data_IF_802616005979
#
_entry.id   IF_802616005979
#
_cell.length_a   1.000
_cell.length_b   1.000
_cell.length_c   1.000
_cell.angle_alpha   90.00
_cell.angle_beta   90.00
_cell.angle_gamma   90.00
#
_symmetry.space_group_name_H-M   'P 1'
#
loop_
_entity.id
_entity.type
_entity.pdbx_description
1 polymer ?
#
# COMPACT_ATOMS: atom_id res chain seq x y z
N UNK A 1 -4.60 13.12 -3.22
CA UNK A 1 -6.17 12.73 -2.65
C UNK A 1 -6.64 13.43 -2.02
N UNK A 2 -6.45 13.88 -0.63
CA UNK A 2 -6.86 14.50 0.33
C UNK A 2 -7.66 16.09 -0.20
N UNK A 3 -7.32 16.70 -0.66
CA UNK A 3 -7.93 17.81 -1.97
C UNK A 3 -9.05 17.80 -2.71
N UNK A 4 -8.84 16.54 -3.42
CA UNK A 4 -10.00 16.14 -3.86
C UNK A 4 -10.89 15.74 -3.23
N UNK A 5 -11.06 14.73 -2.30
CA UNK A 5 -12.25 14.62 -1.27
C UNK A 5 -12.48 15.28 -0.87
N UNK A 6 -12.04 16.76 -0.13
CA UNK A 6 -11.70 18.33 0.45
C UNK A 6 -13.31 18.55 -0.62
N UNK A 7 -12.94 18.47 -1.87
CA UNK A 7 -13.41 19.38 -2.81
C UNK A 7 -14.82 18.83 -2.79
N UNK A 8 -15.42 17.35 -2.76
CA UNK A 8 -16.59 16.68 -2.94
C UNK A 8 -17.42 17.17 -1.62
N UNK A 9 -16.61 17.05 -0.52
CA UNK A 9 -17.29 16.47 0.89
C UNK A 9 -17.08 17.83 2.02
N UNK A 10 -17.12 18.82 1.49
CA UNK A 10 -17.04 20.24 1.90
C UNK A 10 -17.14 20.66 3.59
N UNK A 11 -18.87 20.23 3.68
CA UNK A 11 -19.06 20.09 5.24
C UNK A 11 -18.82 19.04 5.99
N UNK A 12 -17.90 18.35 5.64
CA UNK A 12 -17.32 17.35 6.27
C UNK A 12 -15.82 17.43 6.72
N UNK A 13 -15.86 17.22 8.14
CA UNK A 13 -14.48 17.28 9.08
C UNK A 13 -13.61 15.83 9.00
N UNK A 14 -13.06 15.27 7.44
CA UNK A 14 -12.20 14.39 7.79
C UNK A 14 -13.74 13.09 6.99
N UNK A 15 -14.39 13.22 6.12
CA UNK A 15 -14.87 12.27 5.67
C UNK A 15 -14.11 11.02 5.98
N UNK A 16 -14.91 9.42 6.56
CA UNK A 16 -14.50 8.00 5.81
C UNK A 16 -16.02 7.84 5.61
N UNK A 17 -15.55 5.99 4.69
CA UNK A 17 -16.36 4.69 4.54
C UNK A 17 -15.99 3.84 5.10
N UNK A 18 -17.07 3.04 6.41
CA UNK A 18 -16.73 2.48 7.32
C UNK A 18 -16.59 1.23 5.98
N UNK A 19 -16.30 0.24 6.72
CA UNK A 19 -15.71 -1.14 5.95
C UNK A 19 -16.88 -1.68 6.35
N UNK A 20 -18.22 -2.26 5.36
CA UNK A 20 -19.49 -2.69 6.01
C UNK A 20 -19.64 -4.54 5.22
N UNK A 21 -20.07 -5.07 6.22
CA UNK A 21 -20.06 -6.62 5.32
C UNK A 21 -20.67 -6.69 3.32
N UNK A 22 -19.92 -6.83 2.68
CA UNK A 22 -19.87 -6.81 1.40
C UNK A 22 -21.23 -7.44 0.74
N UNK A 23 -21.51 -7.71 0.26
CA UNK A 23 -22.50 -8.52 -0.84
C UNK A 23 -21.45 -9.34 -1.55
N UNK A 24 -22.65 -10.85 -1.61
CA UNK A 24 -21.70 -11.60 -3.04
C UNK A 24 -21.06 -10.87 -3.88
N UNK A 25 -19.94 -11.47 -4.44
CA UNK A 25 -19.53 -10.44 -5.46
C UNK A 25 -18.66 -9.43 -4.95
N UNK A 26 -18.32 -9.05 -3.57
CA UNK A 26 -17.75 -7.88 -3.01
C UNK A 26 -18.38 -6.67 -3.43
N UNK A 27 -19.54 -6.33 -3.01
CA UNK A 27 -20.43 -5.18 -3.91
C UNK A 27 -20.15 -4.50 -2.59
N UNK A 28 -20.43 -3.40 -3.13
CA UNK A 28 -20.51 -2.05 -2.33
C UNK A 28 -21.45 -0.91 -2.91
N UNK A 29 -22.74 -0.85 -2.72
CA UNK A 29 -23.67 -0.10 -3.11
C UNK A 29 -23.71 1.50 -2.49
N UNK A 30 -23.10 2.20 -3.52
CA UNK A 30 -23.72 3.95 -3.15
C UNK A 30 -24.83 4.26 -3.89
N UNK A 31 -25.69 5.34 -2.93
CA UNK A 31 -26.46 5.56 -2.65
C UNK A 31 -26.74 7.05 -3.00
N UNK A 32 -27.35 7.43 -3.87
CA UNK A 32 -27.60 9.03 -4.21
C UNK A 32 -29.40 9.04 -4.11
N UNK A 33 -29.64 9.93 -3.14
CA UNK A 33 -30.89 10.38 -2.91
C UNK A 33 -31.10 11.96 -3.00
N UNK A 34 -32.30 12.60 -4.16
CA UNK A 34 -32.31 13.76 -4.51
C UNK A 34 -34.27 13.75 -4.48
N UNK A 35 -34.18 15.06 -5.19
CA UNK A 35 -35.63 15.64 -6.01
C UNK A 35 -35.30 15.99 -6.87
N UNK A 36 -36.03 15.73 -8.14
CA UNK A 36 -36.09 16.10 -9.24
C UNK A 36 -37.07 17.15 -9.29
N UNK A 37 -36.69 18.48 -9.38
CA UNK A 37 -37.59 19.20 -9.74
C UNK A 37 -37.49 19.97 -11.15
N UNK A 38 -39.27 19.65 -11.78
CA UNK A 38 -39.13 20.30 -12.88
C UNK A 38 -40.17 21.67 -13.44
N UNK A 39 -39.38 22.57 -13.33
CA UNK A 39 -39.93 24.33 -13.20
C UNK A 39 -40.70 24.72 -14.62
N UNK A 40 -41.68 24.68 -14.99
CA UNK A 40 -42.54 25.26 -15.95
C UNK A 40 -43.01 26.43 -15.37
N UNK A 41 -43.30 27.93 -16.59
CA UNK A 41 -44.14 29.15 -16.01
C UNK A 41 -44.93 29.14 -15.45
N UNK A 42 -45.71 27.80 -15.20
CA UNK A 42 -47.25 27.56 -14.45
C UNK A 42 -47.07 26.52 -13.47
N UNK A 43 -45.98 25.62 -13.19
CA UNK A 43 -46.11 24.00 -12.94
C UNK A 43 -44.56 23.78 -12.64
N UNK A 44 -44.95 23.80 -11.16
CA UNK A 44 -43.28 23.49 -9.88
C UNK A 44 -43.88 21.77 -9.88
N UNK A 45 -43.29 21.16 -10.28
CA UNK A 45 -43.49 19.69 -9.64
C UNK A 45 -41.75 18.74 -9.03
N UNK A 46 -42.14 18.33 -8.68
CA UNK A 46 -40.64 17.66 -7.41
C UNK A 46 -41.17 16.05 -7.69
N UNK A 47 -40.29 15.14 -7.78
CA UNK A 47 -40.46 13.71 -8.33
C UNK A 47 -38.55 13.23 -6.92
N UNK A 48 -39.11 12.44 -5.82
CA UNK A 48 -38.09 11.59 -5.12
C UNK A 48 -37.32 11.02 -6.49
N UNK A 49 -35.80 10.91 -6.74
CA UNK A 49 -34.81 10.67 -7.19
C UNK A 49 -34.09 9.81 -6.68
N UNK A 50 -33.89 8.78 -6.73
CA UNK A 50 -32.92 7.37 -6.34
C UNK A 50 -32.38 6.85 -7.17
N UNK A 51 -30.55 6.99 -6.75
CA UNK A 51 -29.75 6.20 -7.91
C UNK A 51 -29.04 4.81 -7.01
N UNK A 52 -28.64 3.78 -7.70
CA UNK A 52 -27.79 3.14 -7.07
C UNK A 52 -26.55 3.11 -7.95
N UNK A 53 -25.32 3.09 -7.46
CA UNK A 53 -24.55 2.72 -8.55
C UNK A 53 -23.18 1.30 -7.71
N UNK A 54 -23.27 0.18 -8.02
CA UNK A 54 -22.95 -0.78 -7.27
C UNK A 54 -21.26 -0.93 -7.84
N UNK A 55 -20.42 -1.31 -7.00
CA UNK A 55 -18.76 -1.54 -7.26
C UNK A 55 -18.23 -2.53 -6.33
N UNK A 56 -16.95 -3.54 -7.02
CA UNK A 56 -17.02 -4.44 -6.42
C UNK A 56 -15.40 -4.02 -6.13
N UNK A 57 -14.70 -5.05 -5.45
CA UNK A 57 -13.18 -5.34 -4.78
C UNK A 57 -12.80 -6.41 -6.08
N UNK A 58 -13.12 -6.81 -6.42
CA UNK A 58 -12.69 -7.89 -7.68
C UNK A 58 -12.41 -7.07 -8.65
N UNK A 59 -11.47 -7.96 -9.21
CA UNK A 59 -10.78 -7.88 -10.49
C UNK A 59 -9.55 -8.56 -11.03
N UNK A 60 -8.64 -7.99 -12.28
CA UNK A 60 -7.42 -8.64 -12.36
C UNK A 60 -6.95 -7.77 -12.25
N UNK A 61 -5.62 -8.09 -11.79
CA UNK A 61 -4.53 -7.21 -11.48
C UNK A 61 -3.44 -7.99 -11.48
N UNK A 62 -2.19 -7.30 -12.56
CA UNK A 62 -0.96 -7.82 -12.64
C UNK A 62 -0.02 -6.54 -12.14
N UNK A 63 1.08 -7.18 -11.97
CA UNK A 63 1.83 -6.03 -11.04
C UNK A 63 3.53 -6.49 -12.22
N UNK A 64 4.34 -5.27 -12.42
CA UNK A 64 5.52 -5.37 -12.69
C UNK A 64 6.28 -4.34 -11.92
N UNK A 65 7.93 -4.67 -11.61
CA UNK A 65 8.69 -4.29 -10.57
C UNK A 65 9.42 -3.40 -11.72
N UNK A 66 9.66 -2.35 -11.94
CA UNK A 66 10.96 -1.93 -12.65
C UNK A 66 11.66 -0.67 -11.77
N UNK A 67 13.20 -0.67 -12.34
CA UNK A 67 14.04 0.37 -11.36
C UNK A 67 13.39 1.55 -11.95
N UNK A 68 13.54 2.69 -10.83
CA UNK A 68 12.95 3.77 -10.62
C UNK A 68 14.05 4.86 -10.28
N UNK A 69 13.71 5.97 -10.18
CA UNK A 69 14.67 7.11 -9.14
C UNK A 69 14.21 6.67 -7.72
N UNK A 70 15.49 6.93 -7.05
CA UNK A 70 15.55 7.04 -5.98
C UNK A 70 14.90 8.55 -5.58
N UNK A 71 14.33 8.65 -3.75
CA UNK A 71 13.81 9.46 -3.68
C UNK A 71 14.72 9.45 -2.20
N UNK A 72 15.18 10.95 -1.88
CA UNK A 72 16.23 11.35 -0.36
C UNK A 72 14.95 12.07 0.47
N UNK A 73 13.84 12.34 -0.41
CA UNK A 73 12.96 13.39 0.46
C UNK A 73 12.88 12.78 2.00
N UNK A 74 13.06 14.09 3.11
CA UNK A 74 12.89 13.11 4.57
C UNK A 74 13.70 12.81 5.16
N UNK A 75 15.01 12.51 4.61
CA UNK A 75 16.17 12.94 5.23
C UNK A 75 16.62 13.57 5.45
N UNK A 76 17.38 13.92 6.78
CA UNK A 76 18.01 14.89 7.67
C UNK A 76 18.65 15.97 6.50
N UNK A 77 18.21 17.58 6.80
CA UNK A 77 18.50 18.51 5.69
C UNK A 77 20.02 18.83 5.44
N UNK A 78 21.10 18.19 6.64
CA UNK A 78 22.56 18.34 6.63
C UNK A 78 23.27 17.46 5.71
N UNK A 79 22.27 16.26 5.48
CA UNK A 79 22.69 14.72 4.19
C UNK A 79 21.83 15.07 2.76
N UNK A 80 21.09 16.18 2.89
CA UNK A 80 20.52 16.25 1.24
C UNK A 80 21.08 18.00 0.79
N UNK A 81 22.07 17.51 -0.61
CA UNK A 81 22.27 18.81 -1.56
C UNK A 81 20.97 19.77 -1.91
N UNK A 82 21.30 21.08 -2.17
CA UNK A 82 20.39 21.68 -2.58
C UNK A 82 19.69 21.23 -3.64
N UNK A 83 19.98 20.27 -4.44
CA UNK A 83 19.57 20.08 -5.77
C UNK A 83 18.31 18.06 -5.23
N UNK A 84 18.53 18.04 -4.04
CA UNK A 84 17.78 16.80 -3.52
C UNK A 84 18.24 15.93 -3.45
N UNK A 85 20.31 15.86 -3.60
CA UNK A 85 20.49 14.12 -4.07
C UNK A 85 21.75 13.95 -2.74
N UNK A 86 21.78 13.43 -2.20
CA UNK A 86 22.46 12.71 -1.13
C UNK A 86 23.87 13.01 -0.72
N UNK A 87 24.50 13.72 -0.03
CA UNK A 87 25.55 14.64 -0.05
C UNK A 87 26.37 13.81 0.89
N UNK A 88 26.91 12.55 0.70
CA UNK A 88 27.87 11.64 0.86
C UNK A 88 28.84 11.82 1.93
N UNK A 89 29.68 13.36 1.03
CA UNK A 89 30.54 13.65 2.13
C UNK A 89 30.12 14.12 3.45
N UNK A 90 29.35 14.91 3.92
CA UNK A 90 28.83 15.19 4.80
C UNK A 90 28.07 13.89 6.18
N UNK A 91 27.69 13.02 4.97
CA UNK A 91 27.98 11.56 5.90
C UNK A 91 29.28 11.54 6.34
N UNK A 92 30.18 10.95 5.43
CA UNK A 92 31.50 10.46 6.37
C UNK A 92 31.88 11.39 7.10
N UNK A 93 31.63 12.65 6.90
CA UNK A 93 32.42 13.88 8.35
C UNK A 93 31.83 13.39 9.38
N UNK A 94 30.35 13.06 9.53
CA UNK A 94 29.49 12.62 10.55
C UNK A 94 30.06 11.70 11.50
N UNK A 95 30.06 10.36 10.35
CA UNK A 95 30.60 9.14 10.45
C UNK A 95 32.33 9.58 11.47
N UNK A 96 33.17 10.30 10.67
CA UNK A 96 34.37 10.49 11.47
C UNK A 96 34.55 11.39 12.73
N UNK A 97 33.36 12.13 12.71
CA UNK A 97 33.39 13.41 13.82
C UNK A 97 32.75 12.27 15.03
N UNK A 98 32.22 11.11 15.28
CA UNK A 98 31.48 10.57 16.22
C UNK A 98 32.24 9.62 16.34
N UNK A 99 33.53 9.24 15.89
CA UNK A 99 34.67 8.85 16.34
C UNK A 99 34.45 6.97 15.71
N UNK A 100 33.85 6.72 14.79
CA UNK A 100 33.47 5.74 14.29
C UNK A 100 34.25 4.68 13.06
N UNK A 101 34.86 5.77 12.54
CA UNK A 101 35.89 5.18 11.51
C UNK A 101 37.14 5.59 11.51
N UNK A 102 38.21 5.17 10.87
CA UNK A 102 39.45 5.53 10.32
C UNK A 102 39.52 5.82 9.66
N UNK A 103 40.17 6.69 8.76
CA UNK A 103 40.20 7.58 7.43
C UNK A 103 40.18 6.26 6.27
N UNK A 104 41.16 5.44 7.07
CA UNK A 104 41.41 4.18 5.66
C UNK A 104 39.95 3.40 5.32
N UNK A 105 38.76 3.40 6.02
CA UNK A 105 38.10 2.82 5.85
C UNK A 105 36.36 3.79 5.43
N UNK A 106 36.73 4.62 4.94
CA UNK A 106 36.14 5.62 4.06
C UNK A 106 35.54 5.04 2.56
N UNK A 107 35.77 4.10 2.10
CA UNK A 107 35.81 2.72 0.95
C UNK A 107 34.26 2.79 1.00
N UNK A 108 33.76 2.40 2.43
CA UNK A 108 32.05 1.75 2.77
C UNK A 108 31.38 2.57 2.55
N UNK A 109 31.66 4.16 2.29
CA UNK A 109 30.58 5.22 1.69
C UNK A 109 30.29 5.06 0.21
N UNK A 110 31.10 4.27 -0.48
CA UNK A 110 30.77 4.59 -1.58
C UNK A 110 29.75 3.49 -2.51
N UNK A 111 28.91 2.66 -1.98
CA UNK A 111 28.09 2.00 -2.06
C UNK A 111 26.81 2.38 -2.80
N UNK A 112 25.74 1.97 -3.24
CA UNK A 112 24.34 2.55 -4.12
C UNK A 112 23.31 3.24 -3.28
N UNK A 113 23.64 4.31 -3.33
CA UNK A 113 22.63 4.55 -2.23
C UNK A 113 21.12 5.12 -2.79
N UNK A 114 20.55 4.05 -3.03
CA UNK A 114 19.21 4.02 -3.82
C UNK A 114 17.98 3.56 -2.20
N UNK A 115 17.03 5.06 -2.49
CA UNK A 115 16.20 4.74 -1.49
C UNK A 115 14.88 4.90 -2.33
N UNK A 116 13.74 3.86 -2.15
CA UNK A 116 12.74 3.66 -2.66
C UNK A 116 11.83 2.78 -1.67
N UNK A 117 10.49 3.39 -1.40
CA UNK A 117 10.18 2.22 -0.25
C UNK A 117 8.58 1.91 -0.71
N UNK A 118 8.21 2.54 -1.66
CA UNK A 118 6.76 2.80 -2.48
C UNK A 118 6.38 1.34 -2.60
N UNK A 119 7.02 0.44 -3.14
CA UNK A 119 6.26 -1.22 -3.49
C UNK A 119 6.39 -1.60 -1.72
N UNK A 120 6.92 -1.23 -0.99
CA UNK A 120 7.37 -1.90 0.11
C UNK A 120 5.75 -1.33 1.51
N UNK A 121 5.29 -0.15 1.25
CA UNK A 121 4.52 0.91 1.35
C UNK A 121 3.07 0.26 0.90
N UNK A 122 2.96 -0.48 -0.56
CA UNK A 122 1.73 -1.04 -1.34
C UNK A 122 1.82 -1.88 -0.88
N UNK A 123 2.67 -3.44 -0.50
CA UNK A 123 2.34 -4.12 0.08
C UNK A 123 2.14 -3.67 1.85
N UNK A 124 2.41 -3.41 2.59
CA UNK A 124 1.50 -3.07 3.82
C UNK A 124 0.76 -2.37 3.79
N UNK A 125 0.25 -1.60 3.21
CA UNK A 125 -0.78 -0.82 2.84
C UNK A 125 -2.24 -1.44 2.39
N UNK A 126 -2.08 -2.64 1.26
CA UNK A 126 -2.47 -3.14 0.89
C UNK A 126 -3.17 -4.88 1.67
N UNK A 127 -2.08 -5.40 2.31
CA UNK A 127 -2.17 -6.15 3.44
C UNK A 127 -3.60 -5.45 4.93
N UNK A 128 -3.02 -4.20 5.06
CA UNK A 128 -4.06 -3.74 6.18
C UNK A 128 -5.47 -3.69 5.82
N UNK A 129 -5.83 -3.36 4.06
CA UNK A 129 -7.44 -3.30 3.62
C UNK A 129 -7.55 -4.30 3.41
N UNK A 130 -7.27 -5.29 3.20
CA UNK A 130 -7.28 -6.98 2.98
C UNK A 130 -7.83 -7.91 3.96
N UNK A 131 -6.86 -7.20 4.66
CA UNK A 131 -7.24 -7.72 6.06
C UNK A 131 -8.43 -7.04 6.71
N UNK A 132 -8.51 -6.04 7.01
CA UNK A 132 -9.82 -4.92 7.27
C UNK A 132 -11.23 -5.87 6.56
N UNK A 133 -10.94 -6.10 5.06
CA UNK A 133 -11.84 -6.28 4.79
C UNK A 133 -12.40 -8.12 4.93
N UNK A 134 -11.22 -9.16 4.86
CA UNK A 134 -11.95 -10.39 5.97
C UNK A 134 -12.19 -10.12 7.22
N UNK A 135 -11.75 -9.29 8.15
CA UNK A 135 -12.20 -9.17 9.58
C UNK A 135 -13.57 -8.61 9.52
N UNK A 136 -14.45 -7.89 8.72
CA UNK A 136 -15.59 -7.28 8.44
C UNK A 136 -16.42 -8.27 7.75
N UNK A 137 -16.39 -8.46 6.80
CA UNK A 137 -16.94 -9.72 5.40
C UNK A 137 -16.43 -11.29 5.82
N UNK A 138 -15.99 -11.46 6.73
CA UNK A 138 -15.54 -13.19 6.88
C UNK A 138 -15.28 -13.37 5.74
N UNK A 139 -15.47 -14.10 4.68
CA UNK A 139 -14.81 -14.15 3.42
C UNK A 139 -15.02 -13.30 2.42
N UNK A 140 -13.56 -13.66 1.59
CA UNK A 140 -13.21 -12.60 0.42
C UNK A 140 -12.87 -13.45 -0.66
N UNK A 141 -13.45 -14.96 -0.83
CA UNK A 141 -13.14 -15.74 -2.13
C UNK A 141 -14.59 -15.93 -2.72
N UNK A 142 -14.72 -14.69 -3.69
CA UNK A 142 -15.90 -13.97 -4.39
C UNK A 142 -15.61 -14.26 -5.68
N UNK A 143 -16.86 -14.28 -6.78
CA UNK A 143 -16.44 -13.88 -8.21
C UNK A 143 -16.93 -13.12 -8.48
N UNK A 144 -16.60 -12.09 -9.62
CA UNK A 144 -17.47 -10.76 -10.13
C UNK A 144 -19.01 -11.38 -10.26
N UNK A 145 -20.01 -10.91 -10.24
CA UNK A 145 -21.28 -11.06 -10.22
C UNK A 145 -21.50 -11.14 -11.97
N UNK A 146 -22.71 -12.14 -11.91
CA UNK A 146 -22.97 -11.94 -13.30
C UNK A 146 -23.70 -11.46 -13.54
N UNK A 147 -24.19 -10.85 -15.11
CA UNK A 147 -24.89 -9.66 -15.48
C UNK A 147 -26.15 -10.71 -16.47
N UNK A 148 -27.47 -10.45 -16.16
CA UNK A 148 -28.36 -10.97 -16.98
C UNK A 148 -29.76 -9.95 -17.16
N UNK A 149 -29.92 -10.15 -18.38
CA UNK A 149 -31.27 -9.44 -18.29
C UNK A 149 -32.39 -9.77 -18.85
N UNK A 150 -32.66 -10.75 -18.74
CA UNK A 150 -33.45 -11.94 -18.94
C UNK A 150 -33.21 -12.30 -20.42
N UNK A 151 -32.10 -11.92 -21.74
CA UNK A 151 -32.38 -12.61 -22.82
C UNK A 151 -30.47 -12.80 -23.00
N UNK A 152 -30.01 -12.07 -22.40
CA UNK A 152 -28.21 -12.43 -22.32
C UNK A 152 -28.12 -12.15 -21.08
N UNK A 153 -27.31 -13.51 -20.87
CA UNK A 153 -26.07 -13.81 -19.39
C UNK A 153 -25.15 -13.82 -19.96
N UNK A 154 -24.30 -12.93 -19.27
CA UNK A 154 -22.79 -12.75 -19.36
C UNK A 154 -22.11 -12.89 -17.74
N UNK A 155 -21.24 -13.86 -17.89
CA UNK A 155 -20.11 -14.41 -16.81
C UNK A 155 -18.91 -13.68 -17.04
N UNK A 156 -18.56 -12.20 -16.51
CA UNK A 156 -17.36 -11.90 -16.43
C UNK A 156 -15.89 -12.24 -16.02
N UNK A 157 -16.26 -14.21 -14.89
CA UNK A 157 -15.21 -14.98 -14.79
C UNK A 157 -14.37 -15.56 -15.21
N UNK A 158 -14.82 -15.40 -17.06
CA UNK A 158 -13.59 -16.64 -17.81
C UNK A 158 -12.40 -15.91 -17.92
N UNK A 159 -11.08 -16.59 -17.12
CA UNK A 159 -9.85 -16.11 -16.78
C UNK A 159 -9.63 -15.46 -15.68
N UNK A 160 -10.67 -15.89 -14.94
CA UNK A 160 -10.09 -15.30 -13.34
C UNK A 160 -9.54 -16.31 -12.64
N UNK A 161 -8.87 -16.76 -11.87
CA UNK A 161 -7.77 -17.30 -11.44
C UNK A 161 -9.02 -18.34 -10.23
N UNK A 162 -8.85 -19.53 -10.49
CA UNK A 162 -9.46 -20.78 -9.64
C UNK A 162 -7.82 -20.53 -8.41
N UNK A 163 -8.88 -20.24 -7.24
CA UNK A 163 -8.35 -20.03 -6.25
C UNK A 163 -7.80 -21.52 -5.95
N UNK A 164 -7.22 -22.31 -6.34
CA UNK A 164 -6.57 -23.73 -6.27
C UNK A 164 -5.65 -23.62 -5.16
N UNK A 165 -4.82 -22.65 -4.92
CA UNK A 165 -3.49 -22.72 -3.87
C UNK A 165 -3.55 -21.84 -2.59
N UNK A 166 -4.21 -22.33 -1.49
CA UNK A 166 -4.19 -21.64 -0.30
C UNK A 166 -4.87 -20.42 -0.31
N UNK A 167 -6.32 -20.53 -0.07
CA UNK A 167 -7.20 -19.08 0.34
C UNK A 167 -6.86 -18.25 1.15
N UNK A 168 -7.16 -16.92 1.50
CA UNK A 168 -6.73 -16.27 2.37
C UNK A 168 -7.45 -17.17 3.57
N UNK A 169 -6.92 -16.92 5.01
CA UNK A 169 -7.64 -17.21 5.81
C UNK A 169 -7.08 -16.13 7.37
N UNK A 170 -7.08 -15.74 8.58
CA UNK A 170 -7.09 -15.02 8.68
C UNK A 170 -5.70 -14.76 9.75
N UNK A 171 -5.25 -15.99 9.55
CA UNK A 171 -3.46 -15.91 10.02
C UNK A 171 -2.40 -16.83 8.93
N UNK A 172 -2.64 -16.28 8.00
CA UNK A 172 -1.80 -16.28 7.63
C UNK A 172 -1.39 -15.09 6.28
N UNK A 173 0.26 -15.40 6.31
CA UNK A 173 1.23 -14.61 5.42
C UNK A 173 0.92 -14.54 4.12
N UNK A 174 0.89 -13.37 3.65
CA UNK A 174 0.71 -13.52 1.82
C UNK A 174 1.70 -14.56 1.39
N UNK A 175 2.59 -14.33 2.02
CA UNK A 175 4.12 -15.47 1.07
C UNK A 175 3.34 -16.60 1.55
N UNK A 176 2.92 -16.74 2.46
CA UNK A 176 3.00 -18.09 2.88
C UNK A 176 3.86 -18.67 3.73
N UNK A 177 3.95 -20.24 4.40
CA UNK A 177 4.84 -20.55 5.03
C UNK A 177 6.34 -20.98 4.90
N UNK A 178 6.50 -20.60 3.35
CA UNK A 178 8.03 -21.01 2.87
C UNK A 178 9.04 -19.96 3.34
N UNK A 179 9.98 -20.02 3.83
CA UNK A 179 11.19 -19.17 4.24
C UNK A 179 12.13 -18.81 3.15
N UNK A 180 11.68 -19.59 1.74
CA UNK A 180 12.39 -19.06 0.77
C UNK A 180 11.38 -17.55 0.06
N UNK A 181 10.09 -17.76 0.62
CA UNK A 181 9.84 -16.31 0.17
C UNK A 181 9.74 -15.13 0.48
N UNK A 182 10.59 -15.17 1.92
CA UNK A 182 11.02 -14.35 2.81
C UNK A 182 12.38 -13.78 2.32
N UNK A 183 12.91 -12.61 2.53
CA UNK A 183 14.39 -12.40 2.85
C UNK A 183 15.06 -12.49 3.51
N UNK A 184 16.65 -12.98 3.72
CA UNK A 184 17.08 -12.94 4.47
C UNK A 184 17.65 -11.59 5.14
N UNK A 185 17.31 -11.79 6.87
CA UNK A 185 17.59 -10.73 7.25
C UNK A 185 18.70 -10.64 8.18
N UNK A 186 19.53 -9.19 8.70
CA UNK A 186 20.38 -9.10 9.29
C UNK A 186 20.14 -7.47 9.95
N UNK A 187 20.13 -8.00 11.72
CA UNK A 187 20.35 -6.64 12.28
C UNK A 187 21.06 -5.89 12.38
N UNK A 188 21.01 -4.69 12.63
CA UNK A 188 22.45 -3.52 11.95
C UNK A 188 22.53 -3.38 14.01
N UNK A 189 23.87 -3.92 14.32
CA UNK A 189 23.99 -3.29 15.72
C UNK A 189 25.24 -1.89 15.49
N UNK A 190 25.55 -1.97 14.77
CA UNK A 190 26.78 -1.50 14.44
C UNK A 190 26.74 0.11 14.28
N UNK A 191 27.74 1.21 14.20
CA UNK A 191 27.17 2.21 14.05
C UNK A 191 27.31 2.50 12.43
N UNK A 192 28.49 1.73 11.51
CA UNK A 192 28.50 1.76 10.36
C UNK A 192 28.70 -0.23 9.81
N UNK A 193 27.03 0.30 9.05
CA UNK A 193 27.07 -1.23 8.35
C UNK A 193 27.95 -1.84 7.24
N UNK A 194 28.64 -3.07 7.85
CA UNK A 194 29.24 -3.49 6.68
C UNK A 194 28.43 -4.29 5.48
N UNK A 195 26.93 -4.56 5.71
CA UNK A 195 26.38 -4.90 4.44
C UNK A 195 25.90 -4.14 3.32
N UNK A 196 26.02 -4.61 2.33
CA UNK A 196 25.61 -3.59 0.81
C UNK A 196 24.17 -3.90 0.63
N UNK A 197 23.08 -4.15 1.35
CA UNK A 197 22.42 -4.72 1.54
C UNK A 197 20.90 -3.38 1.59
N UNK A 198 19.91 -3.59 1.41
CA UNK A 198 18.98 -2.52 1.70
C UNK A 198 18.69 -2.56 2.94
N UNK A 199 18.19 -1.51 3.80
CA UNK A 199 18.97 -1.15 5.36
C UNK A 199 17.29 -0.06 5.80
N UNK A 200 16.60 -1.30 6.50
CA UNK A 200 15.29 -0.62 7.07
C UNK A 200 15.45 0.02 8.56
N UNK A 201 14.97 1.49 8.89
CA UNK A 201 14.94 1.94 10.08
C UNK A 201 13.90 1.43 10.81
N UNK A 202 13.77 0.57 11.73
CA UNK A 202 12.72 0.46 12.25
C UNK A 202 12.52 0.72 13.99
N UNK A 203 13.88 1.10 14.60
CA UNK A 203 13.75 1.87 15.71
C UNK A 203 12.41 2.92 15.43
N UNK A 204 12.11 2.98 17.40
CA UNK A 204 11.02 3.54 17.98
C UNK A 204 9.35 2.68 17.59
N UNK A 205 9.54 1.70 17.08
CA UNK A 205 8.26 0.47 16.67
C UNK A 205 8.18 -0.50 17.53
N UNK A 206 6.81 -1.30 17.84
CA UNK A 206 6.95 -2.31 18.96
C UNK A 206 7.45 -3.33 17.74
N UNK A 207 7.88 -4.54 18.51
CA UNK A 207 8.81 -5.59 17.80
C UNK A 207 7.37 -6.28 16.72
N UNK A 208 6.14 -6.31 17.01
CA UNK A 208 5.28 -6.59 16.36
C UNK A 208 5.14 -6.16 14.65
N UNK A 209 4.72 -4.70 15.05
CA UNK A 209 4.80 -3.80 14.44
C UNK A 209 6.37 -3.64 13.36
N UNK A 210 7.72 -3.78 13.90
CA UNK A 210 8.67 -3.94 12.87
C UNK A 210 8.81 -5.21 12.41
N UNK A 211 8.32 -6.23 12.72
CA UNK A 211 8.25 -7.40 12.24
C UNK A 211 7.36 -7.61 11.16
N UNK A 212 6.33 -6.94 11.47
CA UNK A 212 5.73 -7.03 10.03
C UNK A 212 5.81 -6.02 8.97
N UNK A 213 6.83 -5.14 9.01
CA UNK A 213 7.25 -4.26 8.15
C UNK A 213 8.36 -4.71 7.53
N UNK A 214 9.14 -5.70 8.14
CA UNK A 214 10.64 -6.67 8.00
C UNK A 214 10.18 -7.89 6.95
N UNK A 215 8.88 -8.06 7.15
CA UNK A 215 8.10 -9.48 6.73
C UNK A 215 7.45 -8.99 5.21
N UNK A 216 6.64 -7.96 5.20
CA UNK A 216 6.16 -7.28 3.86
C UNK A 216 7.34 -6.49 2.50
N UNK A 217 8.79 -7.22 2.79
CA UNK A 217 9.51 -7.28 1.70
C UNK A 217 9.31 -9.13 0.93
N UNK A 218 8.63 -9.74 2.20
CA UNK A 218 8.45 -11.29 1.10
C UNK A 218 7.88 -11.20 0.34
N UNK A 219 7.99 -12.23 -0.74
CA UNK A 219 7.02 -12.39 -1.42
C UNK A 219 5.64 -12.64 -1.44
N UNK A 220 4.95 -12.06 -2.37
CA UNK A 220 3.05 -12.25 -2.23
C UNK A 220 2.46 -13.16 -3.43
N UNK A 221 1.95 -13.87 -2.62
CA UNK A 221 1.23 -14.64 -3.84
C UNK A 221 -0.27 -14.46 -3.66
N UNK A 222 -1.05 -14.34 -4.70
CA UNK A 222 -2.22 -14.31 -4.65
C UNK A 222 -2.92 -15.40 -4.00
N UNK A 223 -4.08 -15.31 -3.41
CA UNK A 223 -4.73 -15.75 -2.64
C UNK A 223 -6.68 -15.63 -2.82
N UNK A 224 -7.17 -14.53 -3.34
CA UNK A 224 -8.46 -13.87 -3.73
C UNK A 224 -8.65 -13.49 -5.45
N UNK A 225 -9.86 -13.51 -5.84
CA UNK A 225 -9.70 -12.29 -7.02
C UNK A 225 -9.86 -10.72 -6.60
N UNK A 226 -9.80 -10.47 -5.60
CA UNK A 226 -9.58 -9.11 -5.33
C UNK A 226 -8.13 -8.04 -5.71
N UNK A 227 -9.00 -7.10 -6.43
CA UNK A 227 -7.85 -6.58 -7.40
C UNK A 227 -6.61 -5.79 -6.48
N UNK A 228 -6.69 -5.79 -5.25
CA UNK A 228 -5.76 -5.83 -4.62
C UNK A 228 -3.93 -6.84 -3.97
N UNK A 229 -5.02 -7.59 -4.59
CA UNK A 229 -4.31 -9.24 -4.17
C UNK A 229 -3.66 -9.71 -5.32
N UNK A 230 -2.88 -8.86 -5.87
CA UNK A 230 -1.80 -8.84 -7.08
C UNK A 230 -0.22 -9.57 -6.41
N UNK A 231 -0.07 -10.67 -7.36
CA UNK A 231 1.34 -11.00 -6.97
C UNK A 231 2.22 -10.69 -6.88
N UNK A 232 3.49 -10.62 -6.43
CA UNK A 232 4.66 -9.72 -6.30
C UNK A 232 6.01 -10.93 -5.80
N UNK A 233 6.71 -10.65 -6.93
CA UNK A 233 8.26 -11.60 -6.07
C UNK A 233 8.39 -10.49 -4.65
N UNK A 234 9.58 -11.68 -3.94
CA UNK A 234 10.46 -10.79 -2.95
C UNK A 234 10.85 -9.73 -3.26
N UNK A 235 10.96 -7.91 -2.69
CA UNK A 235 11.76 -7.32 -2.95
C UNK A 235 12.67 -6.53 -2.96
N UNK A 236 13.36 -7.92 -2.21
CA UNK A 236 14.81 -8.34 -1.88
C UNK A 236 15.08 -9.46 -1.56
N UNK A 237 16.46 -10.04 -1.55
CA UNK A 237 16.88 -11.31 -1.88
C UNK A 237 17.70 -11.07 0.16
N UNK A 238 18.06 -10.02 0.46
CA UNK A 238 18.36 -9.60 1.56
C UNK A 238 18.46 -8.27 1.79
N UNK A 239 18.37 -8.30 3.45
CA UNK A 239 17.96 -7.03 4.15
C UNK A 239 18.62 -6.96 5.04
N UNK A 240 19.00 -5.46 5.43
CA UNK A 240 19.00 -5.65 6.47
C UNK A 240 18.04 -4.81 7.66
N UNK A 241 18.16 -4.20 9.24
CA UNK A 241 17.45 -3.82 9.76
C UNK A 241 17.99 -3.49 10.85
N UNK A 242 17.30 -2.09 11.57
CA UNK A 242 17.91 -1.63 13.11
C UNK A 242 16.85 -1.52 13.28
N UNK A 243 16.71 -1.97 15.14
CA UNK A 243 15.56 -1.92 15.84
C UNK A 243 16.17 -2.01 17.53
N UNK A 244 15.71 -1.49 17.93
CA UNK A 244 15.50 -1.21 19.69
C UNK A 244 15.53 -2.62 20.22
N UNK A 245 14.37 -3.45 20.34
CA UNK A 245 14.60 -4.72 20.55
C UNK A 245 14.94 -5.26 19.41
N UNK A 246 15.16 -6.60 19.50
CA UNK A 246 15.02 -8.12 18.58
C UNK A 246 13.74 -8.21 17.84
N UNK A 247 13.30 -8.67 16.54
CA UNK A 247 12.27 -9.21 15.85
C UNK A 247 12.24 -10.36 16.30
N UNK A 248 10.77 -10.36 17.58
CA UNK A 248 10.43 -11.36 18.48
C UNK A 248 10.09 -12.56 17.31
N UNK A 249 10.18 -13.54 17.75
CA UNK A 249 9.87 -15.26 17.07
C UNK A 249 10.34 -15.05 15.45
N UNK A 250 10.80 -14.15 15.17
CA UNK A 250 11.80 -14.29 13.73
C UNK A 250 12.56 -15.28 13.50
N UNK A 251 14.08 -14.67 14.48
CA UNK A 251 15.01 -15.70 14.56
C UNK A 251 14.61 -17.38 14.39
N UNK A 252 13.79 -17.91 15.91
CA UNK A 252 13.80 -18.92 15.27
C UNK A 252 12.83 -19.73 14.24
N UNK A 253 12.31 -18.67 13.14
CA UNK A 253 11.34 -19.48 12.00
C UNK A 253 12.21 -19.22 11.05
N UNK A 254 13.03 -18.29 10.64
CA UNK A 254 13.85 -17.66 9.57
C UNK A 254 15.06 -19.47 10.00
N UNK A 255 15.71 -19.22 10.92
CA UNK A 255 17.23 -20.14 11.39
C UNK A 255 16.55 -21.20 11.85
N UNK A 256 16.27 -22.00 12.18
CA UNK A 256 15.55 -23.17 12.99
C UNK A 256 17.27 -23.50 13.59
N UNK A 257 17.33 -23.11 14.93
CA UNK A 257 18.47 -24.07 15.28
C UNK A 257 18.36 -25.81 15.60
N UNK A 258 17.26 -26.63 15.97
CA UNK A 258 16.57 -27.34 15.55
C UNK A 258 15.88 -27.97 14.38
N UNK A 259 15.68 -29.11 14.20
CA UNK A 259 14.86 -29.67 13.46
C UNK A 259 13.28 -29.76 13.80
N UNK A 260 12.73 -29.28 15.08
CA UNK A 260 11.64 -28.27 15.16
C UNK A 260 11.46 -27.18 14.35
N UNK A 261 10.22 -27.33 13.16
CA UNK A 261 10.75 -25.85 12.85
C UNK A 261 9.58 -25.05 13.85
N UNK A 262 10.39 -24.11 14.28
CA UNK A 262 9.61 -23.26 14.67
C UNK A 262 8.23 -22.61 14.16
N UNK A 263 7.14 -22.06 14.96
CA UNK A 263 5.96 -21.88 14.59
C UNK A 263 6.04 -20.28 14.06
N UNK A 264 5.43 -20.39 12.76
CA UNK A 264 5.82 -18.84 11.68
C UNK A 264 5.00 -17.85 12.77
N UNK A 265 5.80 -16.74 12.63
CA UNK A 265 5.12 -15.75 13.90
C UNK A 265 3.53 -14.95 13.30
N UNK A 266 2.65 -15.34 14.30
CA UNK A 266 1.21 -14.89 13.81
C UNK A 266 1.04 -13.68 13.34
N UNK A 267 0.58 -13.51 11.82
CA UNK A 267 0.15 -12.13 11.50
C UNK A 267 -0.53 -11.29 11.90
N UNK A 268 -0.27 -9.97 12.02
CA UNK A 268 -1.03 -9.30 12.64
C UNK A 268 -2.77 -8.50 11.89
N UNK A 269 -3.33 -7.75 13.15
CA UNK A 269 -4.68 -7.49 12.45
C UNK A 269 -4.74 -6.13 11.90
N UNK A 270 -5.46 -6.00 11.02
CA UNK A 270 -5.81 -4.83 10.13
C UNK A 270 -5.03 -3.19 10.83
N UNK A 271 -5.71 -3.57 12.34
CA UNK A 271 -5.46 -1.88 13.15
C UNK A 271 -4.04 -2.22 13.62
N UNK A 272 -3.36 -3.32 13.79
CA UNK A 272 -1.87 -3.05 14.12
C UNK A 272 -1.02 -2.99 12.95
N UNK A 273 -1.43 -3.52 11.75
CA UNK A 273 -0.91 -3.81 10.29
C UNK A 273 -0.56 -1.73 9.67
N UNK A 274 -1.87 -1.00 10.33
CA UNK A 274 -2.31 0.33 10.09
C UNK A 274 -1.15 1.08 11.31
N UNK A 275 -0.94 0.78 12.14
CA UNK A 275 -0.21 1.24 13.40
C UNK A 275 0.86 1.37 12.83
N UNK A 276 1.73 0.11 12.35
CA UNK A 276 2.93 -0.27 11.94
C UNK A 276 3.17 0.64 10.76
N UNK A 277 2.84 0.89 9.94
CA UNK A 277 2.72 1.21 8.66
C UNK A 277 2.43 3.11 9.13
N UNK A 278 1.59 3.63 10.17
CA UNK A 278 2.30 4.83 10.96
C UNK A 278 3.35 5.47 11.21
N UNK A 279 3.52 4.26 12.31
CA UNK A 279 4.97 4.61 12.68
C UNK A 279 5.97 4.26 12.20
N UNK A 280 5.93 3.51 11.05
CA UNK A 280 7.27 3.40 10.06
C UNK A 280 7.27 4.49 9.09
N UNK A 281 6.05 5.17 8.53
CA UNK A 281 6.58 6.87 7.83
C UNK A 281 6.50 7.95 8.16
N UNK A 282 6.33 7.24 10.08
CA UNK A 282 6.42 8.40 10.67
C UNK A 282 8.38 9.03 10.68
N UNK A 283 8.89 7.54 11.32
CA UNK A 283 9.87 7.84 12.02
C UNK A 283 10.87 7.59 11.03
N UNK A 284 10.35 7.28 9.40
CA UNK A 284 11.41 7.57 8.47
C UNK A 284 11.02 8.49 7.36
N UNK A 285 10.24 9.18 7.61
CA UNK A 285 9.84 10.35 7.11
C UNK A 285 9.40 10.04 5.75
N UNK A 286 8.71 9.09 4.99
CA UNK A 286 8.55 9.11 3.98
C UNK A 286 6.93 9.34 3.44
N UNK A 287 6.96 10.60 3.66
CA UNK A 287 5.11 10.91 3.37
C UNK A 287 4.76 10.48 1.58
N UNK A 288 6.14 11.18 0.85
CA UNK A 288 5.79 11.32 -0.15
C UNK A 288 5.66 9.84 -0.67
N UNK A 289 6.55 9.20 -0.38
CA UNK A 289 6.72 7.50 -0.70
C UNK A 289 5.35 7.12 -0.24
N UNK A 290 4.94 7.33 1.00
CA UNK A 290 3.24 6.60 1.09
C UNK A 290 2.40 7.24 0.07
N UNK A 291 2.51 8.80 -0.13
CA UNK A 291 1.57 9.54 -1.14
C UNK A 291 1.45 8.78 -2.21
N UNK A 292 2.38 8.47 -2.98
CA UNK A 292 2.43 7.56 -4.28
C UNK A 292 1.78 6.26 -4.23
N UNK A 293 2.44 5.11 -2.90
CA UNK A 293 1.72 4.33 -2.51
C UNK A 293 0.16 4.33 -2.41
N UNK A 294 -0.24 5.05 -1.84
CA UNK A 294 -2.00 5.43 -1.59
C UNK A 294 -2.44 5.33 -2.73
N UNK A 295 -1.74 6.48 -3.30
CA UNK A 295 -2.47 7.06 -4.85
C UNK A 295 -2.66 5.39 -5.51
N UNK A 296 -1.46 4.65 -5.69
CA UNK A 296 -1.93 3.44 -6.75
C UNK A 296 -2.95 2.35 -5.75
N UNK A 297 -2.70 2.30 -4.38
CA UNK A 297 -3.97 1.29 -3.77
C UNK A 297 -5.67 1.47 -4.25
N UNK A 298 -5.52 3.10 -3.70
CA UNK A 298 -6.73 3.59 -4.37
C UNK A 298 -7.49 3.42 -5.60
N UNK A 299 -6.58 3.55 -6.75
CA UNK A 299 -6.84 3.14 -7.99
C UNK A 299 -7.10 2.13 -8.11
N UNK A 300 -6.56 0.91 -7.36
CA UNK A 300 -6.50 -0.40 -8.28
C UNK A 300 -7.72 -0.84 -7.20
N UNK A 301 -8.27 -0.68 -5.78
CA UNK A 301 -9.15 -0.96 -5.06
C UNK A 301 -10.43 -1.30 -5.69
N UNK A 302 -11.15 -0.51 -6.33
CA UNK A 302 -12.96 -0.65 -6.80
C UNK A 302 -12.74 -0.51 -7.79
N UNK A 303 -13.89 -1.34 -8.71
CA UNK A 303 -14.47 -1.31 -10.25
C UNK A 303 -15.46 -1.27 -9.89
N UNK A 304 -16.01 -0.20 -10.83
CA UNK A 304 -17.61 -0.19 -11.18
C UNK A 304 -18.38 -1.96 -11.52
N UNK A 305 -19.45 -1.65 -11.02
CA UNK A 305 -19.83 -2.83 -11.53
C UNK A 305 -21.29 -2.41 -12.43
N UNK A 306 -20.81 -2.34 -13.92
CA UNK A 306 -22.11 -1.86 -14.99
C UNK A 306 -23.45 -2.58 -15.29
N UNK A 307 -24.53 -1.76 -15.19
CA UNK A 307 -25.85 -2.49 -15.59
C UNK A 307 -26.31 -2.82 -16.96
N UNK A 308 -25.23 -2.32 -17.86
CA UNK A 308 -25.66 -3.07 -19.44
C UNK A 308 -24.19 -3.55 -19.62
N UNK A 309 -25.09 -4.61 -21.01
CA UNK A 309 -24.53 -5.78 -21.39
C UNK A 309 -23.37 -5.39 -21.92
N UNK A 310 -22.87 -4.23 -22.56
CA UNK A 310 -21.50 -3.46 -23.29
C UNK A 310 -20.89 -3.32 -22.10
N UNK A 311 -21.50 -2.03 -21.30
CA UNK A 311 -20.56 -2.11 -20.08
C UNK A 311 -19.74 -3.10 -19.51
N UNK A 312 -20.69 -4.52 -19.06
CA UNK A 312 -19.43 -5.48 -18.57
C UNK A 312 -18.04 -5.55 -19.19
N UNK A 313 -17.94 -5.24 -20.30
CA UNK A 313 -16.15 -4.94 -20.90
C UNK A 313 -15.57 -4.40 -20.13
N UNK A 314 -16.11 -3.66 -18.92
CA UNK A 314 -15.22 -2.57 -18.13
C UNK A 314 -14.88 -3.76 -17.07
N UNK A 315 -15.05 -4.64 -16.56
CA UNK A 315 -14.43 -6.12 -15.72
C UNK A 315 -14.08 -6.93 -16.64
N UNK A 316 -13.67 -7.08 -17.66
CA UNK A 316 -12.90 -7.57 -18.84
C UNK A 316 -11.65 -7.18 -18.53
N UNK A 317 -10.87 -6.06 -18.00
CA UNK A 317 -9.66 -6.14 -18.46
C UNK A 317 -9.18 -6.35 -17.35
N UNK A 318 -7.82 -6.51 -18.51
CA UNK A 318 -6.84 -6.66 -16.97
C UNK A 318 -5.57 -5.64 -16.78
N UNK A 319 -5.87 -5.01 -15.58
CA UNK A 319 -5.20 -3.86 -14.82
C UNK A 319 -3.47 -4.44 -14.86
N UNK A 320 -2.98 -3.24 -15.26
CA UNK A 320 -1.87 -3.60 -14.78
C UNK A 320 -0.88 -2.37 -14.16
N UNK A 321 -0.47 -2.52 -12.98
CA UNK A 321 0.41 -1.57 -11.95
C UNK A 321 2.08 -2.10 -11.92
N UNK A 322 2.90 -0.95 -12.67
CA UNK A 322 4.00 -0.36 -12.83
C UNK A 322 4.59 -0.24 -11.40
N UNK A 323 5.62 -0.67 -10.65
CA UNK A 323 5.93 -0.38 -8.82
C UNK A 323 7.44 -0.36 -9.42
N UNK A 324 8.32 0.71 -8.72
CA UNK A 324 9.65 1.27 -8.39
C UNK A 324 9.96 -0.30 -7.26
N UNK A 325 11.23 -0.76 -8.03
CA UNK A 325 12.16 -1.17 -7.00
C UNK A 325 12.32 -0.80 -5.59
N UNK A 326 12.39 -1.69 -4.97
CA UNK A 326 12.72 -1.38 -3.42
C UNK A 326 14.02 -1.35 -3.40
N UNK A 327 14.09 -0.15 -2.55
CA UNK A 327 15.43 0.45 -2.10
C UNK A 327 14.90 1.21 -0.34
N UNK A 328 16.54 0.82 0.48
CA UNK A 328 16.44 1.56 1.60
C UNK A 328 17.78 1.98 2.04
N UNK A 329 18.14 3.15 2.70
CA UNK A 329 19.17 3.55 3.08
C UNK A 329 18.64 4.10 4.86
N UNK A 330 17.62 4.17 4.86
CA UNK A 330 17.64 5.00 6.05
C UNK A 330 17.43 4.14 7.09
N UNK A 331 17.92 2.78 7.82
CA UNK A 331 18.48 2.20 8.51
C UNK A 331 19.83 2.54 8.39
N UNK A 332 20.78 2.30 7.68
CA UNK A 332 22.20 2.17 7.47
C UNK A 332 22.84 3.14 8.81
N UNK A 333 22.81 4.30 8.70
CA UNK A 333 23.21 4.67 9.96
C UNK A 333 21.98 5.30 10.70
N UNK A 334 22.26 5.19 12.29
CA UNK A 334 21.39 5.66 13.34
C UNK A 334 20.91 7.40 12.64
N UNK A 335 21.40 8.15 12.57
CA UNK A 335 21.48 9.44 12.45
C UNK A 335 20.74 9.93 11.05
N UNK A 336 20.76 9.19 9.94
CA UNK A 336 19.84 9.98 8.75
C UNK A 336 18.81 10.15 9.19
N UNK A 337 17.70 9.81 10.04
CA UNK A 337 16.24 10.26 9.98
C UNK A 337 16.67 11.69 11.34
N UNK A 338 17.10 11.70 11.66
CA UNK A 338 17.57 12.92 12.80
C UNK A 338 17.24 13.76 12.11
N UNK A 339 16.97 15.14 13.18
CA UNK A 339 17.07 16.56 12.68
C UNK A 339 16.22 17.20 12.05
N UNK A 340 16.55 18.18 11.63
CA UNK A 340 15.27 18.82 10.47
C UNK A 340 14.99 17.78 9.02
N UNK A 341 13.90 17.69 8.75
CA UNK A 341 13.86 16.91 7.22
C UNK A 341 13.72 17.78 6.13
N UNK A 342 14.57 17.41 5.05
CA UNK A 342 15.20 18.06 3.83
C UNK A 342 14.11 17.92 3.07
N UNK A 343 13.74 18.27 1.87
CA UNK A 343 12.76 18.37 1.28
C UNK A 343 11.44 18.09 1.20
N UNK A 344 10.61 18.07 2.29
CA UNK A 344 9.25 17.87 3.15
C UNK A 344 8.37 18.30 1.68
N UNK A 345 8.01 17.87 0.96
CA UNK A 345 6.69 17.49 0.35
C UNK A 345 5.76 18.52 0.72
N UNK A 346 4.79 19.89 1.07
CA UNK A 346 4.18 20.38 2.01
C UNK A 346 2.59 19.57 1.61
N UNK A 347 2.58 19.01 -0.34
CA UNK A 347 1.08 18.21 0.04
C UNK A 347 1.51 16.54 0.61
N UNK A 348 1.85 16.49 0.19
CA UNK A 348 2.23 15.18 0.94
C UNK A 348 2.00 15.03 2.38
N UNK A 349 2.61 15.58 3.07
CA UNK A 349 2.47 16.41 4.53
C UNK A 349 0.69 16.18 4.94
N UNK A 350 0.25 17.05 4.22
CA UNK A 350 -1.02 17.34 4.40
C UNK A 350 -2.05 16.26 4.40
N UNK A 351 -1.29 15.26 3.39
CA UNK A 351 -2.51 14.19 2.94
C UNK A 351 -2.10 13.38 4.02
N UNK A 352 -0.61 12.98 4.24
CA UNK A 352 -0.53 12.39 5.62
C UNK A 352 -1.07 12.64 6.88
N UNK A 353 -1.28 13.86 7.14
CA UNK A 353 -2.04 14.36 8.52
C UNK A 353 -3.54 13.95 8.28
N UNK A 354 -3.93 14.26 6.83
CA UNK A 354 -5.42 13.94 6.74
C UNK A 354 -6.03 12.39 6.60
N UNK A 355 -5.15 11.42 6.10
CA UNK A 355 -5.57 9.96 5.87
C UNK A 355 -4.87 9.53 6.87
N UNK A 356 -3.83 9.37 8.03
CA UNK A 356 -2.89 8.74 9.32
C UNK A 356 -4.21 8.23 9.91
N UNK A 357 -4.92 9.43 10.49
CA UNK A 357 -6.36 9.32 11.45
C UNK A 357 -6.70 7.68 11.02
N UNK A 358 -7.67 7.76 10.01
CA UNK A 358 -8.62 6.65 9.64
C UNK A 358 -8.37 5.86 7.95
N UNK A 359 -8.62 4.53 8.35
CA UNK A 359 -8.47 3.71 6.80
C UNK A 359 -9.85 4.24 6.57
N UNK A 360 -11.15 4.42 6.68
CA UNK A 360 -11.99 4.30 6.36
C UNK A 360 -11.94 5.50 5.44
N UNK A 361 -11.24 6.94 5.61
CA UNK A 361 -10.76 7.89 4.65
C UNK A 361 -10.99 7.35 3.46
N UNK A 362 -9.22 6.25 3.40
CA UNK A 362 -8.68 5.47 2.04
C UNK A 362 -9.59 5.05 1.94
N UNK A 363 -10.65 4.31 2.38
CA UNK A 363 -12.05 3.49 1.40
C UNK A 363 -12.73 4.19 0.72
N UNK A 364 -13.08 5.48 1.50
CA UNK A 364 -14.22 6.46 0.80
C UNK A 364 -13.48 6.98 -0.68
N UNK A 365 -11.67 6.99 -0.14
CA UNK A 365 -11.23 8.29 -0.81
C UNK A 365 -11.41 7.08 -2.26
N UNK A 366 -11.22 5.68 -2.45
CA UNK A 366 -10.85 4.41 -3.69
C UNK A 366 -12.41 4.67 -4.44
N UNK A 367 -13.57 4.68 -3.28
CA UNK A 367 -14.75 4.73 -4.17
C UNK A 367 -15.14 5.70 -4.92
N UNK A 368 -14.65 6.92 -4.29
CA UNK A 368 -14.82 8.35 -4.86
C UNK A 368 -13.90 8.36 -6.55
N UNK A 369 -12.62 7.76 -6.32
CA UNK A 369 -11.46 7.83 -7.60
C UNK A 369 -12.28 7.03 -8.65
N UNK A 370 -12.72 5.69 -8.66
CA UNK A 370 -13.31 4.58 -9.19
C UNK A 370 -14.15 5.28 -9.95
N UNK A 371 -15.04 6.25 -9.60
CA UNK A 371 -15.82 6.67 -10.04
C UNK A 371 -15.65 7.84 -10.81
N UNK A 372 -15.13 8.81 -10.93
CA UNK A 372 -14.22 9.82 -11.38
C UNK A 372 -13.77 9.24 -12.21
N UNK A 373 -12.68 8.27 -12.25
CA UNK A 373 -12.44 7.57 -13.75
C UNK A 373 -12.87 6.91 -14.52
N UNK A 374 -14.01 6.41 -14.50
CA UNK A 374 -14.63 5.96 -15.04
C UNK A 374 -15.70 6.58 -15.90
N UNK A 375 -15.97 7.44 -15.67
CA UNK A 375 -16.48 8.60 -16.18
C UNK A 375 -15.95 9.80 -16.55
N UNK A 376 -14.49 9.77 -16.45
CA UNK A 376 -13.60 10.70 -17.42
C UNK A 376 -13.45 10.05 -18.63
N UNK A 377 -12.98 8.37 -18.36
CA UNK A 377 -12.65 7.92 -19.35
C UNK A 377 -13.89 7.67 -20.64
N UNK A 378 -15.28 7.64 -20.21
CA UNK A 378 -15.95 7.57 -20.80
C UNK A 378 -16.41 8.53 -21.59
N UNK A 379 -16.35 10.02 -21.20
CA UNK A 379 -16.58 11.09 -21.60
C UNK A 379 -15.21 11.46 -22.81
N UNK A 380 -14.00 11.72 -22.40
CA UNK A 380 -12.54 11.42 -23.13
C UNK A 380 -13.07 10.44 -24.70
N UNK A 381 -14.01 9.47 -24.12
CA UNK A 381 -14.00 8.34 -25.73
C UNK A 381 -15.47 9.18 -26.80
N UNK A 382 -15.71 10.13 -25.92
CA UNK A 382 -17.08 10.99 -27.05
C UNK A 382 -16.70 12.15 -28.24
N UNK A 383 -15.40 12.18 -27.62
CA UNK A 383 -14.94 13.21 -28.20
C UNK A 383 -13.30 13.32 -29.24
N UNK A 384 -13.44 11.79 -29.30
CA UNK A 384 -13.24 11.09 -30.25
C UNK A 384 -13.77 10.58 -31.41
#
# INVERSE_FOLDING_TARGET
MDTFVKKLFKNFHAPGLPFVQLEPGMINHTYMEGLFGTKAPHLSQHKAFFSVQPMTMLGRTTADINSNASSYDGIGDRYITTQGILDVKSICKTVLTMGYMQTGQLMMCSRSWSDNHTTLLVNALRYALITKTIETSGDIDNKLPEFTDGKIRIDPNYGMRTTTDSKWAKNIWPAGSDVANYPEMTRIVDFVPDQPYPALDLRGMKGVEARFIALMVGAWKSRSNLRLDFELPKLADNICYRANPDLPGLDGWLFPATEKAADIPTPPTSAVAWSAIISYVNNNRLYDQFSVALHIVTSLMYQMVPQTADGQIWLSYDWRVSLPAFASIRGRYTFLNEGVAGYGNQRALNEWSYISNKLETIHLTAMVFVQAIQTGLAVTLQEY
#
